data_IF_219279732398
#
_entry.id   IF_219279732398
#
_cell.length_a   1.000
_cell.length_b   1.000
_cell.length_c   1.000
_cell.angle_alpha   90.00
_cell.angle_beta   90.00
_cell.angle_gamma   90.00
#
_symmetry.space_group_name_H-M   'P 1'
#
loop_
_entity.id
_entity.type
_entity.pdbx_description
1 polymer ?
#
# COMPACT_ATOMS: atom_id res chain seq x y z
N UNK A 1 0.61 -1.71 -27.13
CA UNK A 1 2.32 -1.84 -26.76
C UNK A 1 2.65 -3.68 -27.35
N UNK A 2 3.71 -3.27 -28.87
CA UNK A 2 3.60 -4.78 -29.46
C UNK A 2 5.25 -4.58 -30.05
N UNK A 3 6.18 -3.92 -29.20
CA UNK A 3 7.45 -3.92 -29.63
C UNK A 3 8.34 -3.76 -28.22
N UNK A 4 8.30 -4.39 -27.08
CA UNK A 4 9.87 -5.18 -26.84
C UNK A 4 9.64 -6.55 -26.02
N UNK A 5 10.36 -7.01 -26.32
CA UNK A 5 10.71 -8.41 -25.99
C UNK A 5 10.98 -9.07 -24.82
N UNK A 6 11.51 -7.90 -23.92
CA UNK A 6 11.53 -7.73 -22.94
C UNK A 6 10.60 -6.59 -21.94
N UNK A 7 9.46 -6.59 -21.47
CA UNK A 7 8.83 -5.72 -20.34
C UNK A 7 9.55 -6.93 -18.87
N UNK A 8 10.20 -5.92 -18.12
CA UNK A 8 10.69 -6.24 -16.96
C UNK A 8 8.67 -7.01 -15.79
N UNK A 9 9.05 -7.84 -15.41
CA UNK A 9 7.62 -8.21 -14.96
C UNK A 9 7.51 -7.09 -13.50
N UNK A 10 5.97 -6.83 -13.81
CA UNK A 10 5.58 -5.87 -12.56
C UNK A 10 5.11 -6.54 -11.40
N UNK A 11 5.58 -5.44 -10.30
CA UNK A 11 5.30 -6.06 -9.03
C UNK A 11 4.28 -5.45 -8.03
N UNK A 12 3.62 -4.51 -8.51
CA UNK A 12 2.42 -3.94 -7.73
C UNK A 12 1.78 -2.38 -8.78
N UNK A 13 0.48 -2.73 -8.84
CA UNK A 13 -0.46 -1.37 -9.36
C UNK A 13 -1.76 -1.06 -7.87
N UNK A 14 -1.56 0.29 -8.44
CA UNK A 14 -2.29 1.23 -7.85
C UNK A 14 -3.47 2.01 -8.98
N UNK A 15 -5.00 2.21 -8.46
CA UNK A 15 -5.36 2.96 -9.25
C UNK A 15 -5.79 4.33 -8.75
N UNK A 16 -5.86 5.43 -8.83
CA UNK A 16 -5.70 7.14 -8.62
C UNK A 16 -7.32 7.08 -8.11
N UNK A 17 -7.65 7.31 -6.86
CA UNK A 17 -9.40 7.35 -6.38
C UNK A 17 -9.62 8.61 -6.89
N UNK A 18 -8.87 9.93 -7.32
CA UNK A 18 -9.12 10.87 -7.70
C UNK A 18 -9.19 11.03 -9.15
N UNK A 19 -8.19 10.66 -9.80
CA UNK A 19 -8.27 10.79 -11.23
C UNK A 19 -8.78 9.30 -11.87
N UNK A 20 -9.61 8.94 -12.06
CA UNK A 20 -10.20 7.76 -12.45
C UNK A 20 -9.31 7.28 -13.46
N UNK A 21 -8.60 7.80 -14.36
CA UNK A 21 -7.90 7.60 -15.60
C UNK A 21 -6.87 7.09 -15.27
N UNK A 22 -6.47 7.27 -14.87
CA UNK A 22 -4.68 7.14 -14.32
C UNK A 22 -4.42 5.72 -13.12
N UNK A 23 -3.79 4.81 -13.76
CA UNK A 23 -2.82 3.67 -12.76
C UNK A 23 -1.75 3.39 -12.87
N UNK A 24 -0.88 3.55 -11.85
CA UNK A 24 0.49 3.14 -11.26
C UNK A 24 1.07 1.68 -11.38
N UNK A 25 2.12 1.36 -11.89
CA UNK A 25 2.09 0.02 -11.85
C UNK A 25 3.99 0.43 -11.40
N UNK A 26 4.40 -0.65 -10.72
CA UNK A 26 5.64 -0.89 -10.44
C UNK A 26 6.38 -2.13 -11.09
N UNK A 27 7.85 -2.33 -11.29
CA UNK A 27 8.28 -3.00 -11.36
C UNK A 27 9.96 -3.33 -11.07
N UNK A 28 10.23 -4.62 -11.38
CA UNK A 28 11.39 -5.12 -11.15
C UNK A 28 12.86 -4.09 -12.13
N UNK A 29 12.23 -3.22 -12.72
CA UNK A 29 12.89 -2.58 -13.47
C UNK A 29 13.61 -1.14 -13.08
N UNK A 30 13.29 -0.73 -11.95
CA UNK A 30 13.60 0.23 -11.17
C UNK A 30 12.59 1.38 -11.43
N UNK A 31 11.49 0.53 -12.08
CA UNK A 31 10.49 2.19 -12.57
C UNK A 31 9.56 2.05 -12.46
N UNK A 32 8.22 3.04 -11.88
CA UNK A 32 7.41 2.96 -11.72
C UNK A 32 6.67 4.07 -13.41
N UNK A 33 5.63 2.98 -13.89
CA UNK A 33 5.01 3.63 -14.96
C UNK A 33 3.30 4.21 -14.83
N UNK A 34 3.43 5.47 -15.05
CA UNK A 34 1.89 5.73 -14.85
C UNK A 34 0.85 5.80 -16.02
N UNK A 35 -0.03 5.28 -16.30
CA UNK A 35 -0.84 5.33 -17.74
C UNK A 35 -1.98 6.02 -17.43
N UNK A 36 -2.22 6.50 -18.89
CA UNK A 36 -4.02 7.16 -18.91
C UNK A 36 -4.92 6.28 -19.92
N UNK A 37 -5.56 6.08 -18.79
CA UNK A 37 -6.88 4.79 -19.59
C UNK A 37 -7.79 5.39 -19.95
N UNK A 38 -7.88 6.18 -21.09
CA UNK A 38 -8.68 6.38 -21.68
C UNK A 38 -9.79 5.35 -22.37
N UNK A 39 -10.92 4.93 -22.26
CA UNK A 39 -11.65 4.00 -22.71
C UNK A 39 -12.76 4.72 -23.82
N UNK A 40 -13.10 5.54 -24.04
CA UNK A 40 -13.95 6.46 -25.01
C UNK A 40 -15.30 6.05 -24.99
N UNK A 41 -15.30 4.96 -24.35
CA UNK A 41 -16.26 4.34 -24.51
C UNK A 41 -17.71 4.17 -23.75
N UNK A 42 -18.64 4.07 -24.62
CA UNK A 42 -20.20 4.01 -23.67
C UNK A 42 -19.98 2.65 -22.55
N UNK A 43 -20.34 3.39 -21.15
CA UNK A 43 -20.19 1.98 -19.82
C UNK A 43 -20.51 1.00 -20.38
N UNK A 44 -21.52 0.76 -21.39
CA UNK A 44 -22.42 -0.95 -21.78
C UNK A 44 -21.23 -1.64 -22.86
N UNK A 45 -20.49 -1.51 -22.91
CA UNK A 45 -19.64 -1.52 -24.20
C UNK A 45 -17.96 -2.18 -24.02
N UNK A 46 -17.84 -3.17 -23.30
CA UNK A 46 -16.05 -3.54 -22.92
C UNK A 46 -15.81 -3.97 -24.08
N UNK A 47 -14.75 -3.40 -25.11
CA UNK A 47 -13.77 -3.58 -25.84
C UNK A 47 -12.37 -3.68 -25.27
N UNK A 48 -11.50 -4.27 -25.84
CA UNK A 48 -10.15 -3.54 -25.65
C UNK A 48 -9.46 -2.52 -25.82
N UNK A 49 -9.48 -1.84 -24.70
CA UNK A 49 -9.16 -0.47 -24.69
C UNK A 49 -8.02 -0.15 -24.36
N UNK A 50 -6.81 0.72 -25.43
CA UNK A 50 -5.35 0.82 -25.59
C UNK A 50 -5.43 2.04 -24.19
N UNK A 51 -4.20 1.20 -23.04
CA UNK A 51 -3.93 2.56 -22.24
C UNK A 51 -2.38 3.19 -23.08
N UNK A 52 -2.65 4.57 -22.60
CA UNK A 52 -1.21 4.84 -22.93
C UNK A 52 -0.44 5.30 -21.76
N UNK A 53 1.05 5.04 -22.47
CA UNK A 53 1.91 5.77 -21.18
C UNK A 53 1.84 7.11 -21.07
N UNK A 54 1.47 7.76 -19.63
CA UNK A 54 1.31 9.14 -19.65
C UNK A 54 2.57 9.31 -19.25
N UNK A 55 3.54 8.66 -18.05
CA UNK A 55 5.15 8.90 -17.64
C UNK A 55 5.76 7.86 -17.25
N UNK A 56 6.83 7.85 -17.51
CA UNK A 56 7.46 6.45 -16.65
C UNK A 56 8.52 7.32 -15.85
N UNK A 57 8.99 7.00 -14.44
CA UNK A 57 9.69 7.51 -13.52
C UNK A 57 11.15 6.14 -13.20
N UNK A 58 12.06 6.86 -13.07
CA UNK A 58 12.78 5.92 -12.62
C UNK A 58 12.92 6.41 -10.82
N UNK A 59 12.20 5.21 -9.87
CA UNK A 59 11.52 5.48 -8.66
C UNK A 59 13.24 5.28 -7.63
N UNK A 60 13.79 3.98 -7.87
CA UNK A 60 14.94 3.82 -6.83
C UNK A 60 15.75 3.33 -7.96
N UNK A 61 17.21 3.11 -7.16
CA UNK A 61 18.13 2.64 -7.41
C UNK A 61 18.12 1.19 -8.11
N UNK A 62 17.31 0.18 -7.70
CA UNK A 62 16.85 -1.19 -7.54
C UNK A 62 15.71 -1.63 -7.43
N UNK A 63 14.43 -2.80 -7.20
CA UNK A 63 13.41 -2.95 -7.47
C UNK A 63 12.33 -1.88 -6.83
N UNK A 64 11.89 -1.61 -7.43
CA UNK A 64 10.32 -1.20 -7.22
C UNK A 64 9.44 -2.58 -6.72
N UNK A 65 8.99 -2.46 -5.20
CA UNK A 65 8.22 -3.77 -5.06
C UNK A 65 6.89 -3.08 -4.39
N UNK A 66 6.51 -2.01 -4.80
CA UNK A 66 4.85 -1.59 -4.86
C UNK A 66 5.05 0.24 -4.49
N UNK A 67 3.62 0.73 -5.18
CA UNK A 67 3.09 1.94 -5.49
C UNK A 67 1.81 2.29 -5.14
N UNK A 68 1.80 3.29 -4.37
CA UNK A 68 0.53 3.73 -3.79
C UNK A 68 0.18 5.13 -4.41
N UNK A 69 -1.05 5.51 -4.80
CA UNK A 69 -1.99 6.79 -5.28
C UNK A 69 -2.04 7.12 -3.43
N UNK A 70 -2.00 8.49 -3.38
CA UNK A 70 -2.54 9.36 -2.19
C UNK A 70 -3.35 10.24 -2.66
N UNK A 71 -3.94 10.36 -1.65
CA UNK A 71 -5.20 11.54 -1.77
C UNK A 71 -4.86 12.64 -2.12
N UNK A 72 -3.46 13.22 -1.38
CA UNK A 72 -2.79 14.09 -1.16
C UNK A 72 -2.83 14.75 -2.10
N UNK A 73 -2.64 16.50 -2.76
CA UNK A 73 -2.21 17.13 -3.24
C UNK A 73 -2.90 16.84 -4.34
N UNK A 74 -4.82 16.29 -4.61
CA UNK A 74 -5.70 15.79 -5.26
C UNK A 74 -5.02 15.26 -5.99
N UNK A 75 -4.57 13.81 -5.60
CA UNK A 75 -3.81 12.40 -6.70
C UNK A 75 -2.96 12.77 -7.17
N UNK A 76 -2.43 14.08 -7.12
CA UNK A 76 -0.55 14.24 -7.92
C UNK A 76 0.25 13.54 -7.04
N UNK A 77 0.03 12.92 -6.01
CA UNK A 77 1.30 12.46 -5.73
C UNK A 77 1.11 11.07 -5.14
N UNK A 78 2.35 10.40 -5.86
CA UNK A 78 2.60 8.56 -5.35
C UNK A 78 3.86 8.58 -4.32
N UNK A 79 3.47 7.60 -3.61
CA UNK A 79 4.52 6.66 -3.18
C UNK A 79 5.36 5.34 -3.94
N UNK A 80 6.21 5.65 -3.86
CA UNK A 80 7.24 4.24 -4.38
C UNK A 80 7.85 3.49 -3.01
N UNK A 81 8.40 1.93 -2.87
CA UNK A 81 9.33 1.47 -1.86
C UNK A 81 10.10 0.72 -3.02
N UNK A 82 11.51 0.80 -2.46
CA UNK A 82 12.12 -0.20 -3.01
C UNK A 82 13.50 -0.39 -1.77
N UNK A 83 14.21 -1.65 -1.58
CA UNK A 83 15.49 -1.15 -0.82
C UNK A 83 15.56 -0.60 0.89
N UNK A 84 14.12 -0.81 1.64
CA UNK A 84 14.20 -0.02 2.65
C UNK A 84 14.02 1.40 2.84
N UNK A 85 13.94 1.75 1.83
CA UNK A 85 13.59 3.36 1.27
C UNK A 85 11.77 3.46 0.66
N UNK A 86 11.26 4.41 1.49
CA UNK A 86 9.69 5.04 1.17
C UNK A 86 10.15 6.38 0.34
N UNK A 87 9.77 6.34 -0.92
CA UNK A 87 9.79 7.81 -1.68
C UNK A 87 8.39 8.38 -1.98
N UNK A 88 8.02 9.76 -2.03
CA UNK A 88 7.24 10.11 -2.25
C UNK A 88 7.57 11.18 -3.77
N UNK A 89 6.46 11.37 -4.44
CA UNK A 89 6.53 11.82 -6.37
C UNK A 89 5.64 12.66 -6.49
N UNK A 90 5.97 13.83 -6.84
CA UNK A 90 4.49 14.58 -7.32
C UNK A 90 5.33 14.43 -8.83
N UNK A 91 3.65 13.98 -9.33
CA UNK A 91 3.80 13.75 -10.92
C UNK A 91 3.75 14.82 -12.21
N UNK A 92 4.21 15.99 -11.68
CA UNK A 92 4.35 17.27 -12.16
C UNK A 92 5.72 17.80 -12.11
N UNK A 93 6.36 17.45 -10.87
CA UNK A 93 7.51 17.61 -10.65
C UNK A 93 8.27 16.04 -11.03
N UNK A 94 8.46 15.56 -11.89
CA UNK A 94 9.64 14.43 -11.40
C UNK A 94 10.59 14.45 -11.36
N UNK A 95 11.61 15.52 -11.50
CA UNK A 95 13.00 16.19 -11.48
C UNK A 95 13.29 15.11 -9.68
N UNK A 96 12.20 15.65 -8.86
CA UNK A 96 12.12 15.26 -7.36
C UNK A 96 11.40 14.15 -6.86
N UNK A 97 12.07 13.61 -5.88
CA UNK A 97 12.27 13.20 -5.02
C UNK A 97 11.66 13.17 -3.44
N UNK A 98 10.88 13.22 -2.76
CA UNK A 98 11.01 13.17 -1.09
C UNK A 98 11.14 11.64 -0.48
N UNK A 99 12.52 11.89 0.25
CA UNK A 99 12.75 10.16 1.01
C UNK A 99 12.02 10.67 2.17
N UNK A 100 10.73 9.53 2.24
CA UNK A 100 9.66 9.87 3.50
C UNK A 100 9.79 8.74 4.75
N UNK A 101 10.96 7.90 4.54
CA UNK A 101 11.55 7.06 5.45
C UNK A 101 12.57 6.18 5.02
N UNK A 102 13.39 5.59 5.86
CA UNK A 102 14.46 4.81 5.40
C UNK A 102 14.38 4.03 6.61
N UNK A 103 14.92 2.37 6.35
CA UNK A 103 14.97 1.43 7.39
C UNK A 103 16.30 1.64 7.46
N UNK A 104 16.83 1.90 8.53
CA UNK A 104 18.25 1.42 9.07
C UNK A 104 19.11 0.33 8.73
N UNK A 105 18.24 -0.72 8.63
CA UNK A 105 19.00 -2.25 8.13
C UNK A 105 18.99 -2.31 6.72
N UNK A 106 18.24 -1.32 5.95
CA UNK A 106 17.93 -1.38 4.37
C UNK A 106 17.57 -2.64 4.27
N UNK A 107 16.58 -3.34 5.17
CA UNK A 107 15.81 -4.55 4.53
C UNK A 107 14.33 -4.00 4.04
N UNK A 108 14.25 -4.54 2.71
CA UNK A 108 13.04 -4.02 2.15
C UNK A 108 11.55 -3.86 2.84
N UNK A 109 11.09 -2.57 2.14
CA UNK A 109 9.78 -2.68 2.89
C UNK A 109 8.83 -3.15 2.05
N UNK A 110 8.03 -4.20 2.61
CA UNK A 110 6.53 -4.47 2.06
C UNK A 110 5.60 -4.13 2.60
N UNK A 111 4.86 -4.24 1.72
CA UNK A 111 3.11 -3.25 1.36
C UNK A 111 3.27 -2.20 2.12
N UNK A 112 2.58 -1.05 0.64
CA UNK A 112 1.99 0.56 1.20
C UNK A 112 0.62 0.56 0.99
N UNK A 113 0.38 0.76 2.17
CA UNK A 113 -1.03 1.15 2.54
C UNK A 113 -1.23 2.71 2.78
N UNK A 114 -2.01 3.62 2.00
CA UNK A 114 -2.48 4.69 2.07
C UNK A 114 -3.51 5.07 3.41
N UNK A 115 -3.72 5.92 4.00
CA UNK A 115 -5.01 6.14 5.04
C UNK A 115 -6.04 6.91 4.20
N UNK A 116 -7.14 6.73 3.27
CA UNK A 116 -8.16 6.81 2.85
C UNK A 116 -9.11 7.85 3.09
N UNK A 117 -8.87 8.22 4.52
CA UNK A 117 -9.64 8.96 5.64
C UNK A 117 -8.67 10.28 6.16
N UNK A 118 -7.80 9.73 6.34
CA UNK A 118 -6.60 10.97 6.88
C UNK A 118 -5.17 10.62 6.17
N UNK A 119 -5.08 11.44 4.69
CA UNK A 119 -4.21 11.12 3.38
C UNK A 119 -2.54 11.58 4.38
N UNK A 120 -2.71 12.19 5.53
CA UNK A 120 -1.24 12.03 6.32
C UNK A 120 -0.76 10.67 6.73
N UNK A 121 -1.56 9.59 6.57
CA UNK A 121 -1.12 8.36 7.01
C UNK A 121 -0.58 7.56 6.55
N UNK A 122 0.53 6.86 6.38
CA UNK A 122 0.79 5.37 5.37
C UNK A 122 1.10 4.47 6.48
N UNK A 123 1.02 3.62 6.24
CA UNK A 123 0.96 1.85 6.91
C UNK A 123 2.08 1.22 6.07
N UNK A 124 3.38 0.34 6.55
CA UNK A 124 4.19 -0.07 6.05
C UNK A 124 4.76 -1.47 6.96
N UNK A 125 5.51 -2.43 6.92
CA UNK A 125 6.73 -2.95 7.49
C UNK A 125 7.89 -3.10 7.02
N UNK A 126 8.51 -3.81 6.99
CA UNK A 126 9.51 -4.27 7.10
C UNK A 126 9.31 -6.34 6.77
N UNK A 127 10.08 -6.33 5.60
CA UNK A 127 10.40 -8.20 5.29
C UNK A 127 10.75 -8.72 6.95
N UNK A 128 9.78 -9.61 6.71
CA UNK A 128 10.24 -10.76 7.74
C UNK A 128 10.04 -10.32 9.47
N UNK A 129 9.69 -9.06 9.22
CA UNK A 129 9.42 -8.08 11.03
C UNK A 129 7.99 -8.72 10.91
N UNK A 130 7.38 -8.56 12.74
CA UNK A 130 6.69 -8.38 13.28
C UNK A 130 5.69 -7.39 13.67
N UNK A 131 6.52 -5.90 13.03
CA UNK A 131 6.22 -4.84 13.40
C UNK A 131 5.67 -4.10 12.23
N UNK A 132 3.81 -3.35 12.41
CA UNK A 132 3.63 -2.29 11.17
C UNK A 132 4.43 -0.97 11.88
N UNK A 133 4.92 -0.25 10.63
CA UNK A 133 5.35 1.17 10.98
C UNK A 133 4.35 2.41 10.24
N UNK A 134 4.12 3.31 10.96
CA UNK A 134 3.12 3.85 11.05
C UNK A 134 3.82 5.37 10.45
N UNK A 135 3.29 5.69 9.58
CA UNK A 135 4.62 7.06 9.27
C UNK A 135 3.14 8.38 8.59
N UNK A 136 3.87 9.39 9.03
CA UNK A 136 3.22 11.03 8.99
C UNK A 136 3.81 11.65 8.12
N UNK A 137 2.97 11.87 6.83
CA UNK A 137 3.71 12.46 5.30
C UNK A 137 4.33 13.82 5.82
N UNK A 138 4.33 14.76 7.36
CA UNK A 138 4.51 16.15 7.41
C UNK A 138 5.92 15.95 8.47
N UNK A 139 6.11 14.53 8.81
CA UNK A 139 7.30 14.13 9.72
C UNK A 139 8.22 13.34 8.96
N UNK A 140 8.97 13.60 7.99
CA UNK A 140 9.45 12.48 7.15
C UNK A 140 10.75 12.08 7.75
N UNK A 141 11.34 10.80 7.39
CA UNK A 141 12.17 10.15 8.47
C UNK A 141 12.11 9.30 9.75
N UNK A 142 10.92 9.88 10.27
CA UNK A 142 10.18 9.54 11.62
C UNK A 142 9.25 8.36 11.17
N UNK A 143 9.18 7.52 12.36
CA UNK A 143 7.88 6.72 12.35
C UNK A 143 6.76 7.40 13.25
N UNK A 144 5.67 7.58 13.39
CA UNK A 144 4.84 7.98 14.59
C UNK A 144 4.69 7.00 15.32
N UNK A 145 4.57 5.99 14.73
CA UNK A 145 4.11 4.71 15.94
C UNK A 145 4.74 3.31 14.94
N UNK A 146 4.20 2.33 16.18
CA UNK A 146 4.71 0.90 15.63
C UNK A 146 3.95 0.16 16.44
N UNK A 147 3.18 -0.57 15.63
CA UNK A 147 2.22 -1.50 15.82
C UNK A 147 2.94 -2.98 16.97
N UNK A 148 3.50 -3.65 17.37
CA UNK A 148 4.19 -4.64 17.74
C UNK A 148 3.05 -5.41 18.92
N UNK A 149 2.88 -6.69 18.03
CA UNK A 149 2.00 -7.93 19.61
C UNK A 149 2.06 -9.00 18.32
N UNK A 150 1.68 -9.10 16.88
CA UNK A 150 2.49 -10.27 16.23
C UNK A 150 3.64 -10.87 16.42
N UNK A 151 3.34 -12.21 16.72
CA UNK A 151 4.65 -13.17 16.65
C UNK A 151 5.42 -14.02 15.41
N UNK A 152 4.88 -13.39 14.55
CA UNK A 152 5.57 -14.02 13.68
C UNK A 152 5.41 -12.66 12.20
N UNK A 153 6.34 -12.66 11.08
CA UNK A 153 6.16 -12.14 10.11
C UNK A 153 4.72 -11.18 9.33
N UNK A 154 4.74 -9.54 9.68
CA UNK A 154 3.61 -9.35 8.88
C UNK A 154 3.36 -9.76 7.36
N UNK A 155 2.40 -9.85 7.35
CA UNK A 155 2.19 -10.10 5.52
C UNK A 155 0.90 -9.47 5.12
N UNK A 156 0.31 -8.66 5.73
CA UNK A 156 -0.86 -7.65 4.94
C UNK A 156 -1.14 -6.45 5.94
N UNK A 157 -1.51 -5.72 5.37
CA UNK A 157 -1.63 -4.42 6.05
C UNK A 157 -2.98 -3.83 5.55
N UNK A 158 -4.32 -3.27 5.70
CA UNK A 158 -5.51 -2.51 5.64
C UNK A 158 -6.48 -1.64 6.19
N UNK A 159 -6.10 -0.28 5.91
CA UNK A 159 -6.87 0.64 6.79
C UNK A 159 -8.32 0.50 6.47
N UNK A 160 -9.21 0.76 7.86
CA UNK A 160 -10.65 0.75 7.49
C UNK A 160 -11.01 2.04 6.86
N UNK A 161 -12.08 1.93 5.67
CA UNK A 161 -12.96 2.52 5.31
C UNK A 161 -13.72 3.44 5.76
N UNK A 162 -14.22 3.39 7.01
CA UNK A 162 -14.51 4.16 7.94
C UNK A 162 -14.20 5.23 9.01
N UNK A 163 -12.49 4.82 9.33
CA UNK A 163 -12.11 4.96 10.24
C UNK A 163 -10.50 5.80 10.27
N UNK A 164 -10.75 6.79 10.48
CA UNK A 164 -8.81 7.16 10.15
C UNK A 164 -8.17 7.45 10.60
N UNK A 165 -8.53 5.79 12.17
CA UNK A 165 -7.54 5.33 13.21
C UNK A 165 -7.44 4.10 13.14
N UNK A 166 -8.73 3.52 12.62
CA UNK A 166 -8.64 2.14 12.42
C UNK A 166 -7.51 0.98 11.66
N UNK A 167 -7.17 0.44 11.59
CA UNK A 167 -6.54 -0.75 10.42
C UNK A 167 -6.11 -1.95 11.61
N UNK A 168 -5.97 -2.83 10.48
CA UNK A 168 -5.97 -4.23 10.33
C UNK A 168 -4.65 -4.56 9.73
N UNK A 169 -4.09 -5.69 11.05
CA UNK A 169 -2.64 -6.39 10.40
C UNK A 169 -3.30 -7.41 10.39
N UNK A 170 -2.28 -8.81 9.37
CA UNK A 170 -2.34 -10.07 9.30
C UNK A 170 -0.91 -10.90 8.94
N UNK A 171 -0.80 -11.95 9.96
CA UNK A 171 0.85 -12.26 9.87
C UNK A 171 0.66 -13.93 9.61
N UNK A 172 2.54 -14.12 9.94
CA UNK A 172 2.12 -15.45 9.81
C UNK A 172 2.20 -16.52 11.32
N UNK A 173 1.76 -15.37 12.48
CA UNK A 173 1.54 -16.29 13.32
C UNK A 173 -0.47 -16.68 13.54
N UNK A 174 -0.63 -16.41 11.88
CA UNK A 174 -2.21 -17.12 11.70
C UNK A 174 -2.92 -16.01 12.55
N UNK A 175 -2.74 -14.55 12.91
CA UNK A 175 -3.69 -13.44 13.42
C UNK A 175 -4.39 -12.26 12.66
N UNK A 176 -4.87 -12.33 12.64
CA UNK A 176 -5.64 -10.78 11.78
C UNK A 176 -5.98 -9.91 13.44
N UNK A 177 -4.96 -8.62 13.54
CA UNK A 177 -5.35 -8.20 14.44
C UNK A 177 -6.07 -6.42 13.91
N UNK A 178 -6.74 -5.80 14.67
CA UNK A 178 -7.16 -5.05 14.62
C UNK A 178 -6.96 -3.56 15.50
N UNK A 179 -6.48 -2.72 15.58
CA UNK A 179 -5.58 -1.33 15.93
C UNK A 179 -6.66 -0.43 15.71
N UNK A 180 -6.45 0.28 16.76
CA UNK A 180 -7.06 1.76 17.07
C UNK A 180 -5.72 2.71 17.06
N UNK A 181 -5.10 3.28 16.49
CA UNK A 181 -4.41 4.38 16.83
C UNK A 181 -4.52 5.91 17.18
N UNK A 182 -5.71 6.02 17.49
CA UNK A 182 -6.42 7.20 18.04
C UNK A 182 -5.77 8.12 18.84
N UNK A 183 -4.96 7.09 19.75
CA UNK A 183 -4.25 7.74 21.08
C UNK A 183 -2.40 8.48 20.45
N UNK A 184 -2.52 8.15 19.28
CA UNK A 184 -0.61 8.51 18.79
C UNK A 184 -1.24 10.10 19.35
N UNK A 185 0.41 10.75 19.45
CA UNK A 185 1.77 9.55 19.25
C UNK A 185 2.40 8.45 20.47
N UNK A 186 1.34 8.76 21.77
CA UNK A 186 1.28 7.58 22.55
C UNK A 186 1.72 6.55 21.74
N UNK A 187 2.01 5.57 22.57
CA UNK A 187 2.46 4.35 22.03
C UNK A 187 0.53 3.54 21.87
N UNK A 188 0.68 2.45 21.05
CA UNK A 188 -0.58 2.00 20.70
C UNK A 188 0.21 0.51 21.63
N UNK A 189 -0.33 0.09 22.57
CA UNK A 189 -0.07 -1.01 23.01
C UNK A 189 -0.18 -2.16 22.69
N UNK A 190 -2.22 -2.28 22.76
CA UNK A 190 -2.65 -3.74 22.16
C UNK A 190 -3.78 -3.46 21.42
N UNK A 191 -3.60 -4.15 20.72
CA UNK A 191 -4.95 -4.58 19.89
C UNK A 191 -6.22 -4.29 20.24
N UNK A 192 -7.31 -3.71 19.65
CA UNK A 192 -8.94 -3.53 20.32
C UNK A 192 -9.59 -4.84 19.70
N UNK A 193 -9.44 -5.73 18.59
CA UNK A 193 -9.56 -7.44 18.97
C UNK A 193 -8.29 -7.97 17.88
N UNK A 194 -8.51 -9.32 18.04
CA UNK A 194 -7.75 -10.22 17.74
C UNK A 194 -8.40 -11.41 17.02
N UNK A 195 -8.27 -12.37 15.40
CA UNK A 195 -9.09 -13.01 15.17
C UNK A 195 -7.49 -14.31 14.98
N UNK A 196 -8.11 -15.45 15.13
CA UNK A 196 -7.16 -16.33 14.61
C UNK A 196 -7.58 -17.66 13.77
N UNK A 197 -6.78 -17.31 12.69
CA UNK A 197 -6.53 -18.10 11.56
C UNK A 197 -6.68 -19.83 11.93
N UNK A 198 -6.82 -20.15 10.77
CA UNK A 198 -6.54 -21.63 10.44
C UNK A 198 -5.01 -21.96 9.58
N UNK A 199 -4.17 -20.63 9.30
CA UNK A 199 -3.01 -21.13 9.26
C UNK A 199 -2.70 -19.64 8.62
N UNK A 200 -1.43 -19.32 8.35
CA UNK A 200 -0.06 -18.18 8.07
C UNK A 200 -1.45 -17.44 7.04
N UNK A 201 -1.65 -16.19 7.64
CA UNK A 201 -2.95 -15.03 6.80
C UNK A 201 -1.89 -14.61 6.02
N UNK A 202 -1.67 -14.31 4.61
CA UNK A 202 -0.88 -14.03 3.25
C UNK A 202 -1.56 -12.60 2.86
N UNK A 203 -2.51 -12.22 3.33
CA UNK A 203 -3.47 -11.54 2.60
C UNK A 203 -4.64 -10.84 3.75
N UNK A 204 -4.98 -9.40 3.94
CA UNK A 204 -5.93 -8.83 4.36
C UNK A 204 -6.28 -8.04 3.94
N UNK A 205 -8.14 -7.81 3.36
CA UNK A 205 -8.24 -6.72 3.19
C UNK A 205 -9.78 -6.34 3.45
N UNK A 206 -9.65 -4.69 3.55
CA UNK A 206 -11.40 -4.18 4.31
C UNK A 206 -12.00 -3.84 3.13
N UNK A 207 -13.28 -4.72 3.36
CA UNK A 207 -14.34 -3.83 2.52
C UNK A 207 -14.95 -2.73 2.65
N UNK A 208 -14.75 -1.67 1.21
CA UNK A 208 -15.11 -0.41 1.10
C UNK A 208 -16.58 -0.36 1.27
N UNK A 209 -17.59 -1.48 0.93
CA UNK A 209 -18.71 -1.08 0.87
C UNK A 209 -19.65 -1.49 1.77
N UNK A 210 -18.96 -2.77 2.60
CA UNK A 210 -19.43 -2.89 4.17
C UNK A 210 -18.30 -2.57 5.13
N UNK A 211 -18.32 -1.65 5.51
CA UNK A 211 -17.32 -1.31 6.28
C UNK A 211 -17.00 -2.34 7.65
N UNK A 212 -18.37 -2.56 8.07
CA UNK A 212 -18.01 -3.98 9.11
C UNK A 212 -17.60 -5.11 9.01
N UNK A 213 -16.71 -5.51 7.98
CA UNK A 213 -15.88 -6.24 7.39
C UNK A 213 -14.95 -6.38 6.48
N UNK A 214 -14.26 -7.20 6.93
CA UNK A 214 -13.09 -7.92 6.50
C UNK A 214 -12.84 -9.68 5.81
N UNK A 215 -11.74 -9.16 4.90
CA UNK A 215 -11.83 -10.31 4.20
C UNK A 215 -10.31 -11.14 4.44
N UNK A 216 -9.97 -12.29 4.62
CA UNK A 216 -8.61 -13.04 4.97
C UNK A 216 -7.84 -13.64 4.21
N UNK A 217 -7.51 -14.37 3.60
CA UNK A 217 -6.72 -15.53 2.71
C UNK A 217 -5.58 -16.07 3.68
N UNK A 218 -5.70 -17.13 3.71
CA UNK A 218 -4.50 -18.26 4.35
C UNK A 218 -5.13 -19.26 3.57
N UNK A 219 -3.43 -20.03 3.15
CA UNK A 219 -3.69 -21.16 2.15
C UNK A 219 -4.79 -21.41 1.30
N UNK A 220 -5.76 -22.18 0.94
CA UNK A 220 -6.64 -22.23 0.12
C UNK A 220 -7.75 -21.42 0.18
N UNK A 221 -7.85 -20.85 1.75
CA UNK A 221 -9.54 -20.40 2.13
C UNK A 221 -9.52 -18.87 2.22
N UNK A 222 -10.58 -18.71 1.94
CA UNK A 222 -11.13 -17.27 2.10
C UNK A 222 -11.95 -16.88 3.27
N UNK A 223 -11.89 -16.37 3.99
CA UNK A 223 -12.69 -16.37 5.49
C UNK A 223 -13.08 -14.35 5.46
N UNK A 224 -14.40 -14.50 5.42
CA UNK A 224 -14.87 -13.07 5.46
C UNK A 224 -15.47 -12.52 6.85
N UNK A 225 -14.98 -11.58 7.31
CA UNK A 225 -14.90 -11.85 8.91
C UNK A 225 -15.75 -10.19 9.34
N UNK A 226 -16.45 -10.03 9.92
CA UNK A 226 -17.29 -9.25 10.95
C UNK A 226 -16.54 -8.62 12.20
N UNK A 227 -16.23 -7.21 12.07
CA UNK A 227 -15.11 -6.44 13.09
C UNK A 227 -15.97 -5.50 13.52
#
# INVERSE_FOLDING_TARGET
NRSSEYCAPLTSFDWNDIDVSLIGTSSIDTTCTIWQVETGQAVSVARSTEGTVKTQLIAHDKEVFDIAFTRMASGREIFARADGSLRMFDLRHLEHSTIMFEEPSHAPLLRLECNKQDCNYIATFVQDSAEVIILDVRIPCTPVAKLDNHRGRVNGVAWAPHSSCHICTAGGDSQALIWDIHTMPRPVDDPILAYQAGGEINQVHWATAFPDWISICYKNMLEILRV
#
